data_IF_005143314250
#
_entry.id   IF_005143314250
#
_cell.length_a   1.000
_cell.length_b   1.000
_cell.length_c   1.000
_cell.angle_alpha   90.00
_cell.angle_beta   90.00
_cell.angle_gamma   90.00
#
_symmetry.space_group_name_H-M   'P 1'
#
loop_
_entity.id
_entity.type
_entity.pdbx_description
1 polymer ?
#
# COMPACT_ATOMS: atom_id res chain seq x y z
N UNK A 1 0.49 19.48 -12.70
CA UNK A 1 -0.38 18.03 -11.97
C UNK A 1 0.35 17.15 -11.69
N UNK A 2 0.80 16.88 -12.75
CA UNK A 2 1.82 15.12 -12.81
C UNK A 2 2.74 15.16 -11.85
N UNK A 3 3.67 16.22 -11.85
CA UNK A 3 4.68 16.21 -10.78
C UNK A 3 4.35 16.10 -9.54
N UNK A 4 3.67 16.77 -9.29
CA UNK A 4 2.57 17.25 -7.89
C UNK A 4 2.28 15.36 -7.41
N UNK A 5 1.52 14.75 -8.20
CA UNK A 5 0.86 13.71 -8.02
C UNK A 5 1.88 12.46 -7.62
N UNK A 6 3.50 12.68 -8.14
CA UNK A 6 4.20 11.82 -8.53
C UNK A 6 5.35 11.77 -7.23
N UNK A 7 4.84 13.41 -6.96
CA UNK A 7 5.46 13.57 -5.41
C UNK A 7 4.92 12.85 -4.24
N UNK A 8 3.41 12.87 -4.02
CA UNK A 8 2.82 12.14 -3.13
C UNK A 8 2.90 10.89 -3.23
N UNK A 9 2.81 10.56 -4.47
CA UNK A 9 3.32 8.92 -4.80
C UNK A 9 4.79 8.85 -3.54
N UNK A 10 5.82 8.98 -4.34
CA UNK A 10 7.35 8.87 -3.66
C UNK A 10 6.75 8.96 -2.52
N UNK A 11 6.22 10.18 -1.59
CA UNK A 11 6.55 10.03 -0.19
C UNK A 11 5.35 8.88 0.82
N UNK A 12 4.48 8.61 -0.14
CA UNK A 12 3.41 7.05 0.24
C UNK A 12 4.23 5.57 0.31
N UNK A 13 4.99 5.82 -1.00
CA UNK A 13 6.09 4.82 -1.28
C UNK A 13 7.07 4.81 0.24
N UNK A 14 7.46 5.84 0.36
CA UNK A 14 8.64 6.06 1.33
C UNK A 14 7.83 5.15 2.77
N UNK A 15 7.00 6.24 3.10
CA UNK A 15 6.57 5.83 4.13
C UNK A 15 6.01 4.73 4.43
N UNK A 16 5.37 3.84 3.82
CA UNK A 16 4.87 2.73 3.13
C UNK A 16 5.41 1.47 3.87
N UNK A 17 6.93 1.24 2.88
CA UNK A 17 8.39 0.93 2.94
C UNK A 17 8.47 0.80 4.34
N UNK A 18 8.81 2.01 4.98
CA UNK A 18 9.46 2.46 5.90
C UNK A 18 8.68 1.56 7.43
N UNK A 19 7.32 1.57 7.02
CA UNK A 19 6.44 0.92 8.32
C UNK A 19 6.55 -0.20 7.94
N UNK A 20 6.11 -1.24 6.60
CA UNK A 20 6.63 -2.79 6.67
C UNK A 20 8.14 -2.96 6.71
N UNK A 21 9.14 -2.17 6.87
CA UNK A 21 10.29 -2.87 7.29
C UNK A 21 10.77 -2.86 8.69
N UNK A 22 9.89 -1.87 9.36
CA UNK A 22 10.74 -1.84 11.11
C UNK A 22 9.63 -3.30 11.51
N UNK A 23 8.81 -3.31 11.07
CA UNK A 23 8.34 -4.46 11.74
C UNK A 23 9.50 -6.13 11.74
N UNK A 24 9.66 -6.35 12.66
CA UNK A 24 10.21 -7.47 12.75
C UNK A 24 9.39 -8.62 12.05
N UNK A 25 10.45 -9.45 11.07
CA UNK A 25 10.18 -11.00 10.78
C UNK A 25 9.71 -11.97 11.27
N UNK A 26 9.58 -12.11 12.86
CA UNK A 26 9.03 -12.62 13.69
C UNK A 26 7.87 -12.41 14.19
N UNK A 27 7.79 -10.88 14.42
CA UNK A 27 6.52 -10.47 14.34
C UNK A 27 5.60 -9.93 13.49
N UNK A 28 5.68 -11.09 12.04
CA UNK A 28 5.08 -10.43 10.88
C UNK A 28 3.58 -10.69 11.23
N UNK A 29 3.00 -12.12 11.73
CA UNK A 29 2.05 -12.93 12.15
C UNK A 29 0.95 -12.49 13.48
N UNK A 30 1.95 -10.95 13.94
CA UNK A 30 1.19 -10.39 15.27
C UNK A 30 -0.28 -9.97 14.76
N UNK A 31 -1.16 -9.82 15.57
CA UNK A 31 -2.28 -8.96 15.17
C UNK A 31 -3.23 -8.31 16.65
N UNK A 32 -3.51 -7.26 16.43
CA UNK A 32 -4.55 -7.22 17.49
C UNK A 32 -5.69 -7.82 18.11
N UNK A 33 -6.38 -8.02 19.19
CA UNK A 33 -7.43 -8.83 19.26
C UNK A 33 -8.36 -9.28 18.48
N UNK A 34 -9.53 -10.15 18.25
CA UNK A 34 -10.05 -10.40 17.38
C UNK A 34 -10.22 -10.36 16.12
N UNK A 35 -11.52 -10.57 15.49
CA UNK A 35 -11.44 -10.86 13.85
C UNK A 35 -10.46 -9.90 13.05
N UNK A 36 -9.28 -9.72 12.93
CA UNK A 36 -8.61 -9.01 12.19
C UNK A 36 -7.26 -9.82 11.24
N UNK A 37 -6.56 -9.34 10.15
CA UNK A 37 -5.88 -9.56 9.24
C UNK A 37 -5.00 -9.35 10.40
N UNK A 38 -3.16 -10.54 10.52
CA UNK A 38 -2.29 -10.09 10.80
C UNK A 38 -1.86 -9.31 9.89
N UNK A 39 -0.22 -8.46 10.32
CA UNK A 39 -0.01 -7.50 9.90
C UNK A 39 0.99 -8.03 8.31
N UNK A 40 1.30 -9.54 8.40
CA UNK A 40 1.23 -9.63 6.82
C UNK A 40 0.64 -9.15 6.21
N UNK A 41 -0.48 -10.06 6.37
CA UNK A 41 -1.83 -10.09 5.89
C UNK A 41 -2.62 -9.24 5.14
N UNK A 42 -2.11 -7.42 6.16
CA UNK A 42 -2.60 -6.30 5.89
C UNK A 42 -1.65 -5.46 5.02
N UNK A 43 -0.24 -6.09 4.99
CA UNK A 43 0.72 -5.66 3.72
C UNK A 43 0.51 -5.89 2.78
N UNK A 44 0.55 -7.34 2.22
CA UNK A 44 -0.41 -7.52 1.32
C UNK A 44 -1.46 -7.16 0.83
N UNK A 45 -2.34 -6.83 1.29
CA UNK A 45 -3.60 -6.10 0.86
C UNK A 45 -3.51 -4.56 0.62
N UNK A 46 -2.62 -3.92 0.98
CA UNK A 46 -2.23 -2.99 0.81
C UNK A 46 -1.42 -3.33 -0.88
N UNK A 47 -0.81 -4.15 -0.91
CA UNK A 47 -0.43 -4.34 -2.45
C UNK A 47 -1.03 -4.26 -3.04
N UNK A 48 -1.94 -5.65 -2.95
CA UNK A 48 -2.83 -5.34 -3.69
C UNK A 48 -3.85 -4.68 -4.33
N UNK A 49 -4.38 -3.53 -3.15
CA UNK A 49 -4.96 -2.99 -3.09
C UNK A 49 -4.77 -1.52 -4.13
N UNK A 50 -3.29 -1.32 -3.88
CA UNK A 50 -3.06 -0.93 -5.02
C UNK A 50 -2.92 -1.00 -6.31
N UNK A 51 -2.68 -2.68 -6.97
CA UNK A 51 -2.71 -2.83 -8.00
C UNK A 51 -4.37 -3.00 -8.30
N UNK A 52 -5.21 -3.09 -7.80
CA UNK A 52 -6.78 -3.27 -8.21
C UNK A 52 -7.31 -2.29 -8.33
N UNK A 53 -6.69 -1.12 -7.50
CA UNK A 53 -7.65 0.33 -7.70
C UNK A 53 -7.09 1.02 -8.90
N UNK A 54 -5.56 1.01 -9.55
CA UNK A 54 -4.88 1.95 -10.68
C UNK A 54 -5.64 0.75 -11.21
N UNK A 55 -5.88 -0.22 -11.50
CA UNK A 55 -6.60 -0.72 -12.98
C UNK A 55 -7.77 -0.84 -13.33
N UNK A 56 -8.70 -0.31 -11.92
CA UNK A 56 -10.17 -0.01 -12.58
C UNK A 56 -10.32 1.44 -12.63
N UNK A 57 -9.89 2.24 -11.89
CA UNK A 57 -9.90 3.92 -11.58
C UNK A 57 -8.38 4.37 -12.13
N UNK A 58 -7.27 4.16 -12.46
CA UNK A 58 -6.60 4.99 -13.50
C UNK A 58 -6.99 4.59 -14.81
N UNK A 59 -6.40 3.07 -15.11
CA UNK A 59 -6.10 2.65 -16.43
C UNK A 59 -7.98 2.08 -16.69
N UNK A 60 -8.65 2.11 -16.29
CA UNK A 60 -10.44 1.95 -16.45
C UNK A 60 -9.97 0.50 -17.08
N UNK A 61 -9.71 -0.10 -16.42
CA UNK A 61 -9.70 -1.64 -16.71
C UNK A 61 -10.21 -2.56 -15.64
N UNK A 62 -11.72 -2.75 -16.03
CA UNK A 62 -12.51 -3.44 -15.29
C UNK A 62 -11.90 -4.36 -14.66
N UNK A 63 -11.85 -4.94 -13.18
CA UNK A 63 -10.92 -6.09 -12.80
C UNK A 63 -11.92 -6.60 -11.80
N UNK A 64 -12.73 -7.63 -11.19
CA UNK A 64 -12.95 -8.06 -10.07
C UNK A 64 -11.87 -8.06 -9.12
N UNK A 65 -12.19 -8.24 -7.43
CA UNK A 65 -11.83 -8.05 -6.34
C UNK A 65 -11.41 -9.85 -6.61
N UNK A 66 -9.91 -10.38 -6.72
CA UNK A 66 -9.59 -11.25 -6.24
C UNK A 66 -7.83 -11.43 -6.36
N UNK A 67 -7.80 -11.24 -4.85
CA UNK A 67 -6.53 -11.30 -4.52
C UNK A 67 -5.82 -12.89 -4.39
N UNK A 68 -4.63 -12.76 -4.84
CA UNK A 68 -3.51 -13.78 -4.72
C UNK A 68 -3.33 -14.37 -3.31
N UNK A 69 -2.69 -15.33 -2.67
CA UNK A 69 -2.77 -15.80 -1.72
C UNK A 69 -1.31 -15.19 -1.47
N UNK A 70 -1.52 -14.65 -0.13
CA UNK A 70 -0.52 -13.21 0.93
C UNK A 70 1.03 -14.20 0.22
N UNK A 71 1.71 -13.24 0.11
CA UNK A 71 2.92 -13.72 0.30
C UNK A 71 3.24 -14.40 1.66
N UNK A 72 4.23 -15.16 1.99
CA UNK A 72 4.40 -15.93 3.14
C UNK A 72 5.72 -14.93 4.30
N UNK A 73 6.61 -14.75 3.59
CA UNK A 73 7.69 -13.99 4.25
C UNK A 73 7.89 -11.97 4.20
N UNK A 74 8.13 -11.80 4.90
CA UNK A 74 8.34 -10.64 5.00
C UNK A 74 9.21 -9.79 3.50
N UNK A 75 10.43 -10.54 3.24
CA UNK A 75 11.34 -10.04 2.29
C UNK A 75 10.14 -10.04 0.94
N UNK A 76 9.47 -11.51 0.82
CA UNK A 76 8.29 -11.45 -0.32
C UNK A 76 7.66 -10.52 -0.28
N UNK A 77 6.99 -10.07 0.89
CA UNK A 77 5.85 -8.77 1.40
C UNK A 77 6.30 -7.45 0.91
N UNK A 78 7.31 -7.12 1.40
CA UNK A 78 7.72 -5.75 0.90
C UNK A 78 8.37 -6.08 -0.34
N UNK A 79 8.57 -6.75 -1.41
CA UNK A 79 8.71 -7.17 -2.26
C UNK A 79 7.88 -6.74 -3.38
N UNK A 80 6.76 -7.34 -3.02
CA UNK A 80 5.29 -7.13 -3.77
C UNK A 80 4.84 -5.53 -3.54
N UNK A 81 5.22 -5.07 -2.09
CA UNK A 81 5.33 -3.72 -2.31
C UNK A 81 5.70 -2.53 -3.07
N UNK A 82 6.91 -2.65 -3.22
CA UNK A 82 7.87 -2.00 -4.52
C UNK A 82 7.64 -2.43 -5.64
N UNK A 83 6.98 -3.30 -5.80
CA UNK A 83 6.59 -3.96 -6.90
C UNK A 83 5.03 -3.12 -7.84
N UNK A 84 3.89 -3.17 -6.61
CA UNK A 84 2.86 -1.82 -7.09
C UNK A 84 3.24 -1.03 -7.20
N UNK A 85 4.14 -0.55 -6.17
CA UNK A 85 4.11 1.07 -6.62
C UNK A 85 4.80 1.43 -7.50
N UNK A 86 5.64 0.67 -7.95
CA UNK A 86 6.75 1.12 -9.39
C UNK A 86 5.79 1.04 -10.70
N UNK A 87 4.50 0.17 -10.11
CA UNK A 87 3.61 -0.05 -11.45
C UNK A 87 2.51 0.74 -11.27
N UNK A 88 2.45 1.92 -10.16
CA UNK A 88 1.14 2.72 -10.09
C UNK A 88 2.27 3.82 -10.79
N UNK A 89 3.74 4.14 -10.51
CA UNK A 89 4.51 5.35 -10.84
C UNK A 89 4.59 5.10 -12.23
N UNK A 90 4.19 3.68 -12.93
CA UNK A 90 4.62 3.71 -14.24
C UNK A 90 3.23 4.32 -15.19
N UNK A 91 2.42 3.74 -14.70
CA UNK A 91 1.11 4.14 -14.49
C UNK A 91 0.92 5.38 -14.92
N UNK A 92 0.77 6.58 -13.91
CA UNK A 92 1.33 8.00 -14.08
C UNK A 92 1.76 8.46 -15.13
N UNK A 93 2.81 7.70 -15.38
CA UNK A 93 3.79 8.36 -16.16
C UNK A 93 3.37 8.29 -17.66
N UNK A 94 2.80 7.05 -17.94
CA UNK A 94 2.19 6.57 -19.35
C UNK A 94 1.00 6.91 -19.70
N UNK A 95 -0.29 6.80 -18.78
CA UNK A 95 -1.38 7.52 -18.36
C UNK A 95 -1.47 9.37 -19.15
N UNK A 96 -3.00 9.52 -19.83
CA UNK A 96 -3.06 10.76 -19.82
C UNK A 96 -3.78 11.33 -18.97
N UNK A 97 -3.95 11.95 -17.78
CA UNK A 97 -4.18 12.24 -16.90
C UNK A 97 -5.40 13.47 -16.90
N UNK A 98 -6.81 12.54 -16.82
CA UNK A 98 -7.90 13.59 -16.76
C UNK A 98 -8.02 13.54 -15.41
N UNK A 99 -9.69 14.20 -15.42
CA UNK A 99 -9.92 14.75 -13.85
C UNK A 99 -10.80 12.87 -13.10
N UNK A 100 -10.81 11.92 -13.92
CA UNK A 100 -11.60 11.31 -13.51
C UNK A 100 -10.06 9.90 -12.91
N UNK A 101 -9.12 10.15 -13.58
CA UNK A 101 -7.80 9.31 -13.37
C UNK A 101 -6.85 9.93 -12.04
N UNK A 102 -7.17 11.47 -12.11
CA UNK A 102 -6.50 11.65 -10.90
C UNK A 102 -7.70 11.34 -9.42
N UNK A 103 -9.06 11.72 -9.76
CA UNK A 103 -9.64 10.86 -8.56
C UNK A 103 -9.43 9.87 -8.38
N UNK A 104 -9.23 8.44 -9.58
CA UNK A 104 -8.69 7.31 -9.28
C UNK A 104 -7.50 7.25 -8.49
N UNK A 105 -6.91 7.84 -8.90
CA UNK A 105 -5.07 8.11 -7.69
C UNK A 105 -5.60 8.61 -6.47
N UNK A 106 -6.49 9.57 -6.13
CA UNK A 106 -6.66 10.09 -4.47
C UNK A 106 -7.53 8.62 -4.26
N UNK A 107 -8.13 8.01 -5.09
CA UNK A 107 -9.02 6.89 -4.30
C UNK A 107 -7.77 5.61 -4.04
N UNK A 108 -6.92 5.45 -4.57
CA UNK A 108 -5.87 4.85 -4.62
C UNK A 108 -4.71 5.00 -3.39
N UNK A 109 -4.60 6.18 -3.49
CA UNK A 109 -3.73 6.68 -2.31
C UNK A 109 -4.59 6.78 -0.64
N UNK A 110 -5.78 7.06 -0.76
CA UNK A 110 -6.90 6.93 0.40
C UNK A 110 -6.76 5.49 1.09
N UNK A 111 -7.14 4.76 0.37
CA UNK A 111 -6.90 2.81 0.90
C UNK A 111 -5.50 3.10 1.28
N UNK A 112 -4.85 3.00 0.29
CA UNK A 112 -3.58 2.80 0.71
C UNK A 112 -3.40 3.61 2.51
N UNK A 113 -3.65 5.02 2.62
CA UNK A 113 -3.57 6.06 4.16
C UNK A 113 -4.36 4.86 5.31
N UNK A 114 -5.80 4.66 4.58
CA UNK A 114 -6.85 4.13 5.55
C UNK A 114 -5.88 2.66 6.13
N UNK A 115 -5.46 1.85 5.19
CA UNK A 115 -4.79 0.53 5.62
C UNK A 115 -3.47 0.73 6.75
N UNK A 116 -2.92 1.67 6.12
CA UNK A 116 -1.27 1.95 7.01
C UNK A 116 -1.46 2.92 8.12
N UNK A 117 -2.59 3.29 8.52
CA UNK A 117 -3.28 3.54 9.63
C UNK A 117 -2.96 2.77 10.80
N UNK A 118 -4.22 1.61 10.14
CA UNK A 118 -3.76 0.36 10.73
C UNK A 118 -3.24 -0.44 11.03
N UNK A 119 -1.68 -0.29 10.09
CA UNK A 119 -0.67 -1.06 10.80
C UNK A 119 0.06 0.01 11.78
N UNK A 120 0.27 1.13 11.39
CA UNK A 120 0.46 1.80 12.99
C UNK A 120 -0.17 1.46 14.25
N UNK A 121 -1.31 0.69 14.23
CA UNK A 121 -1.41 0.52 15.61
C UNK A 121 -0.98 -0.90 15.42
N UNK A 122 -1.08 -1.70 14.97
CA UNK A 122 -0.44 -3.29 14.86
C UNK A 122 1.17 -2.94 15.71
N UNK A 123 1.82 -2.06 15.15
CA UNK A 123 3.40 -1.48 15.51
C UNK A 123 3.29 -1.20 16.92
N UNK A 124 2.52 -0.37 17.28
CA UNK A 124 2.23 0.47 18.69
C UNK A 124 1.89 -0.99 19.65
N UNK A 125 1.18 -2.06 19.35
CA UNK A 125 0.96 -2.79 20.32
C UNK A 125 2.17 -4.50 20.20
N UNK A 126 2.81 -3.73 19.93
CA UNK A 126 4.15 -4.88 19.83
C UNK A 126 5.50 -4.03 20.43
N UNK A 127 5.18 -2.83 20.63
CA UNK A 127 5.95 -1.87 21.76
C UNK A 127 6.95 -1.27 20.49
N UNK A 128 6.83 -0.90 19.47
CA UNK A 128 7.54 -0.51 18.20
C UNK A 128 6.95 0.74 18.03
N UNK A 129 7.80 1.73 17.94
CA UNK A 129 7.73 3.27 17.63
C UNK A 129 8.05 3.40 16.39
N UNK A 130 6.31 3.47 15.89
CA UNK A 130 6.18 3.63 14.22
C UNK A 130 7.55 5.09 13.82
N UNK A 131 7.80 4.47 12.55
CA UNK A 131 8.27 5.60 11.61
C UNK A 131 7.91 7.16 11.82
N UNK A 132 8.48 8.76 11.61
CA UNK A 132 8.08 9.68 11.45
C UNK A 132 7.48 9.35 10.26
N UNK A 133 6.04 10.46 10.65
CA UNK A 133 5.20 9.90 9.52
C UNK A 133 5.52 11.16 8.17
N UNK A 134 5.71 10.64 6.66
CA UNK A 134 5.87 11.90 5.71
C UNK A 134 4.61 11.57 5.13
N UNK A 135 4.83 13.36 4.44
CA UNK A 135 3.56 13.60 3.90
C UNK A 135 3.90 14.21 2.40
#
# INVERSE_FOLDING_TARGET
MKTQLLKTLENSRNYTLAVADIMPENEYESKPDGPAWNFRELMNHIAYGIEWWQDNYIKQTEKSWDPPAARTTKKQTIAYLRQAYDALQNTLNSEDLNEDKIQGFHATTDHITHHRGQAIIYLRCRGIEPPEYIY
#
